data_IF_973269128877
#
_entry.id   IF_973269128877
#
_cell.length_a   1.000
_cell.length_b   1.000
_cell.length_c   1.000
_cell.angle_alpha   90.00
_cell.angle_beta   90.00
_cell.angle_gamma   90.00
#
_symmetry.space_group_name_H-M   'P 1'
#
loop_
_entity.id
_entity.type
_entity.pdbx_description
1 polymer ?
#
# COMPACT_ATOMS: atom_id res chain seq x y z
N UNK A 1 -7.47 29.38 10.82
CA UNK A 1 -6.66 27.94 10.89
C UNK A 1 -8.02 27.22 11.76
N UNK A 2 -8.50 26.10 10.61
CA UNK A 2 -9.70 25.28 10.91
C UNK A 2 -8.62 24.13 11.04
N UNK A 3 -9.26 23.79 12.18
CA UNK A 3 -8.50 22.12 12.83
C UNK A 3 -9.51 21.36 12.56
N UNK A 4 -9.31 20.89 11.39
CA UNK A 4 -10.36 19.92 10.68
C UNK A 4 -10.30 18.61 12.17
N UNK A 5 -10.56 18.20 12.91
CA UNK A 5 -10.07 17.26 14.05
C UNK A 5 -11.58 16.09 13.63
N UNK A 6 -11.52 15.47 12.66
CA UNK A 6 -12.33 14.25 12.04
C UNK A 6 -11.81 13.06 13.54
N UNK A 7 -13.09 12.89 13.93
CA UNK A 7 -12.74 11.65 15.08
C UNK A 7 -13.38 10.59 14.39
N UNK A 8 -12.52 9.74 14.46
CA UNK A 8 -12.81 8.14 13.33
C UNK A 8 -13.39 7.56 14.67
N UNK A 9 -14.80 7.59 14.90
CA UNK A 9 -15.50 6.82 15.59
C UNK A 9 -15.98 5.26 14.96
N UNK A 10 -16.02 5.02 13.92
CA UNK A 10 -16.05 3.44 13.11
C UNK A 10 -15.49 3.52 12.41
N UNK A 11 -15.00 2.35 11.56
CA UNK A 11 -14.63 1.85 10.08
C UNK A 11 -15.06 0.25 10.29
N UNK A 12 -15.56 0.10 9.17
CA UNK A 12 -15.66 -0.92 8.12
C UNK A 12 -15.32 -1.30 6.46
N UNK A 13 -14.39 -2.39 6.18
CA UNK A 13 -14.08 -2.72 5.17
C UNK A 13 -13.47 -4.05 5.10
N UNK A 14 -13.23 -4.87 4.06
CA UNK A 14 -12.59 -5.82 3.81
C UNK A 14 -11.02 -5.10 3.98
N UNK A 15 -10.49 -6.07 5.04
CA UNK A 15 -8.80 -6.52 5.23
C UNK A 15 -8.00 -7.10 4.30
N UNK A 16 -6.77 -6.98 4.64
CA UNK A 16 -5.73 -7.31 3.59
C UNK A 16 -4.83 -8.02 4.72
N UNK A 17 -4.14 -9.27 4.89
CA UNK A 17 -3.28 -9.73 5.82
C UNK A 17 -2.20 -9.82 5.12
N UNK A 18 -1.38 -8.63 5.31
CA UNK A 18 0.06 -8.62 4.66
C UNK A 18 0.76 -8.91 5.79
N UNK A 19 1.66 -10.80 5.67
CA UNK A 19 2.71 -11.60 6.32
C UNK A 19 3.95 -10.78 6.40
N UNK A 20 4.65 -10.64 7.52
CA UNK A 20 5.94 -9.87 8.07
C UNK A 20 6.32 -9.04 9.13
N UNK A 21 7.24 -9.32 9.72
CA UNK A 21 8.03 -8.57 10.61
C UNK A 21 8.62 -7.19 10.11
N UNK A 22 8.59 -6.53 10.82
CA UNK A 22 9.35 -5.54 10.83
C UNK A 22 9.18 -4.79 9.40
N UNK A 23 8.12 -4.46 9.09
CA UNK A 23 7.72 -3.90 7.90
C UNK A 23 8.28 -2.61 7.74
N UNK A 24 9.25 -2.07 7.17
CA UNK A 24 9.42 -0.55 7.12
C UNK A 24 9.01 0.39 6.09
N UNK A 25 9.41 1.79 5.76
CA UNK A 25 9.14 2.45 4.76
C UNK A 25 9.64 2.28 3.50
N UNK A 26 10.32 1.69 3.28
CA UNK A 26 11.40 1.00 1.79
C UNK A 26 10.32 -0.53 1.35
N UNK A 27 9.97 -1.08 2.21
CA UNK A 27 9.04 -2.09 1.84
C UNK A 27 7.72 -1.64 1.74
N UNK A 28 7.10 -0.56 2.39
CA UNK A 28 5.73 -0.15 2.18
C UNK A 28 6.01 0.56 0.68
N UNK A 29 6.73 1.51 0.56
CA UNK A 29 7.11 2.66 -0.65
C UNK A 29 8.36 2.54 -1.09
N UNK A 30 9.38 2.06 -1.90
CA UNK A 30 10.49 2.56 -2.19
C UNK A 30 10.94 3.88 -2.53
N UNK A 31 11.97 4.70 -1.69
CA UNK A 31 12.29 5.47 -2.27
C UNK A 31 12.23 6.38 -3.39
N UNK A 32 12.71 5.27 -4.21
CA UNK A 32 12.85 5.74 -5.93
C UNK A 32 11.87 6.03 -6.24
N UNK A 33 10.37 5.80 -5.67
CA UNK A 33 8.63 5.74 -6.23
C UNK A 33 8.78 7.59 -5.61
N UNK A 34 8.92 7.72 -4.79
CA UNK A 34 9.11 9.05 -4.48
C UNK A 34 8.98 10.10 -5.23
N UNK A 35 9.22 10.38 -5.76
CA UNK A 35 9.57 11.45 -7.27
C UNK A 35 8.27 12.59 -7.33
N UNK A 36 7.13 12.37 -6.81
CA UNK A 36 5.84 12.56 -7.37
C UNK A 36 5.99 14.15 -6.59
N UNK A 37 5.24 15.16 -6.22
CA UNK A 37 4.95 16.66 -5.74
C UNK A 37 3.62 15.91 -5.13
N UNK A 38 3.02 15.23 -5.60
CA UNK A 38 1.75 14.62 -5.19
C UNK A 38 1.65 13.26 -5.01
N UNK A 39 0.82 13.02 -4.08
CA UNK A 39 0.44 11.83 -3.73
C UNK A 39 -0.67 11.22 -4.97
N UNK A 40 -0.91 11.52 -5.86
CA UNK A 40 -1.36 10.81 -7.18
C UNK A 40 -0.26 9.67 -7.71
N UNK A 41 -0.82 8.50 -7.42
CA UNK A 41 -0.17 7.63 -8.38
C UNK A 41 0.58 6.09 -7.43
N UNK A 42 0.74 7.03 -6.25
CA UNK A 42 1.72 6.49 -4.81
C UNK A 42 1.44 4.91 -4.82
N UNK A 43 -0.08 4.83 -4.44
CA UNK A 43 -0.86 3.77 -4.13
C UNK A 43 -0.55 2.15 -5.56
N UNK A 44 -0.03 2.61 -6.45
CA UNK A 44 0.19 1.43 -7.20
C UNK A 44 1.34 1.39 -7.16
N UNK A 45 2.39 1.96 -5.88
CA UNK A 45 4.00 1.39 -5.98
C UNK A 45 3.78 1.19 -4.54
N UNK A 46 2.90 0.73 -4.00
CA UNK A 46 2.62 0.14 -2.74
C UNK A 46 3.03 -1.32 -2.54
N UNK A 47 3.87 -1.78 -1.52
CA UNK A 47 4.88 -3.00 -1.74
C UNK A 47 5.39 -2.97 -3.34
N UNK A 48 6.01 -2.62 -3.89
CA UNK A 48 6.47 -3.27 -5.19
C UNK A 48 7.32 -4.11 -5.75
N UNK A 49 8.19 -4.08 -4.71
CA UNK A 49 9.66 -4.99 -4.62
C UNK A 49 8.69 -6.47 -4.16
N UNK A 50 7.96 -6.36 -3.49
CA UNK A 50 7.38 -7.88 -2.83
C UNK A 50 6.13 -8.17 -3.42
N UNK A 51 5.75 -7.50 -4.49
CA UNK A 51 4.92 -7.99 -5.74
C UNK A 51 4.86 -8.25 -6.75
N UNK A 52 6.66 -7.63 -7.15
CA UNK A 52 6.87 -8.06 -8.78
C UNK A 52 8.19 -7.90 -8.78
N UNK A 53 8.62 -9.25 -9.86
CA UNK A 53 9.74 -8.78 -9.71
C UNK A 53 10.46 -8.02 -11.09
N UNK A 54 11.96 -8.44 -11.57
CA UNK A 54 12.62 -7.18 -11.90
C UNK A 54 11.98 -7.12 -13.77
N UNK A 55 11.56 -7.80 -14.27
CA UNK A 55 11.03 -8.68 -15.31
C UNK A 55 9.49 -8.12 -15.47
N UNK A 56 8.69 -7.96 -14.42
CA UNK A 56 7.24 -7.04 -14.26
C UNK A 56 6.56 -8.15 -14.00
N UNK A 57 7.18 -9.45 -13.85
CA UNK A 57 6.04 -10.68 -13.29
C UNK A 57 5.62 -10.49 -12.13
N UNK A 58 4.20 -10.61 -11.72
CA UNK A 58 3.79 -10.74 -10.12
C UNK A 58 4.46 -11.94 -9.21
N UNK A 59 4.97 -11.26 -7.87
CA UNK A 59 5.06 -12.22 -7.38
C UNK A 59 4.04 -12.76 -6.43
N UNK A 60 3.50 -14.03 -5.47
CA UNK A 60 2.55 -14.00 -4.37
C UNK A 60 2.55 -13.09 -3.31
N UNK A 61 1.73 -12.05 -3.74
CA UNK A 61 2.11 -11.14 -2.16
C UNK A 61 0.41 -11.01 -1.95
N UNK A 62 -0.24 -10.86 -0.90
CA UNK A 62 -1.62 -10.29 -0.36
C UNK A 62 -2.06 -9.32 -1.38
N UNK A 63 -1.29 -8.16 -2.06
CA UNK A 63 -1.91 -6.94 -2.84
C UNK A 63 -2.40 -7.24 -4.42
N UNK A 64 -1.96 -8.54 -4.73
CA UNK A 64 -1.56 -9.12 -6.07
C UNK A 64 -3.02 -10.19 -6.74
N UNK A 65 -4.00 -10.29 -5.36
CA UNK A 65 -4.43 -11.62 -5.19
C UNK A 65 -6.04 -10.93 -4.93
N UNK A 66 -6.57 -11.69 -5.89
CA UNK A 66 -7.77 -11.10 -6.47
C UNK A 66 -9.05 -11.09 -5.58
N UNK A 67 -8.77 -11.87 -4.31
CA UNK A 67 -9.69 -12.22 -3.23
C UNK A 67 -9.58 -11.47 -2.28
N UNK A 68 -8.36 -9.93 -2.56
CA UNK A 68 -8.77 -8.91 -1.46
C UNK A 68 -9.05 -7.54 -2.22
N UNK A 69 -9.27 -7.56 -3.75
CA UNK A 69 -10.35 -6.90 -4.22
C UNK A 69 -10.62 -5.83 -3.60
N UNK A 70 -10.88 -4.50 -3.61
CA UNK A 70 -11.60 -3.86 -2.88
C UNK A 70 -11.17 -3.68 -0.98
N UNK A 71 -10.69 -3.99 -0.73
CA UNK A 71 -9.94 -3.72 0.79
C UNK A 71 -9.94 -2.20 0.75
N UNK A 72 -10.39 -1.94 2.01
CA UNK A 72 -10.58 -0.69 2.54
C UNK A 72 -10.54 -0.37 4.11
#
# INVERSE_FOLDING_TARGET
>A
MTTNSASITAVKGTAIPVPGNDIDTDRIIPARYLRSVTFEGLGAEVFKDERFNDDGSMKEHPFNDDKYTGAT
#
